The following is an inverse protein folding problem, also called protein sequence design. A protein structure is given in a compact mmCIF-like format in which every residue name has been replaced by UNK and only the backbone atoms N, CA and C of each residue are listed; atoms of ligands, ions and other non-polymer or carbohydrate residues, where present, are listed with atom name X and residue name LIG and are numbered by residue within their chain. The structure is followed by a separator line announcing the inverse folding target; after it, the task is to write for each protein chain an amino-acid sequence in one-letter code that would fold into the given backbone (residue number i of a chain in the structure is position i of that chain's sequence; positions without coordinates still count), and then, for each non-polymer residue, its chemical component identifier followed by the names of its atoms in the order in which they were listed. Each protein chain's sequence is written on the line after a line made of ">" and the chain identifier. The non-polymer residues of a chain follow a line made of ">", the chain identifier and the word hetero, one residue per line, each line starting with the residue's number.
data_IF_114490779668
#
_entry.id   IF_114490779668
#
_cell.length_a   1.000
_cell.length_b   1.000
_cell.length_c   1.000
_cell.angle_alpha   90.00
_cell.angle_beta   90.00
_cell.angle_gamma   90.00
#
_symmetry.space_group_name_H-M   'P 1'
#
loop_
_entity.id
_entity.type
_entity.pdbx_description
1 polymer ?
#
# COMPACT_ATOMS: atom_id res chain seq x y z
N UNK A 1 -0.48 -12.54 -33.80
CA UNK A 1 -0.63 -12.78 -32.52
C UNK A 1 0.53 -12.06 -31.65
N UNK A 2 1.70 -12.55 -31.87
CA UNK A 2 2.71 -11.79 -30.79
C UNK A 2 2.57 -10.09 -31.35
N UNK A 3 2.74 -9.69 -32.70
CA UNK A 3 2.94 -8.49 -32.99
C UNK A 3 1.52 -7.35 -32.47
N UNK A 4 0.34 -7.55 -32.01
CA UNK A 4 -0.27 -7.42 -31.77
C UNK A 4 -0.54 -6.66 -30.54
N UNK A 5 0.04 -7.37 -29.38
CA UNK A 5 0.42 -7.72 -28.50
C UNK A 5 1.64 -7.00 -27.89
N UNK A 6 2.60 -6.95 -28.32
CA UNK A 6 3.90 -5.90 -28.82
C UNK A 6 3.15 -4.43 -28.95
N UNK A 7 2.51 -4.35 -30.21
CA UNK A 7 1.88 -3.01 -30.66
C UNK A 7 1.14 -2.48 -29.17
N UNK A 8 0.13 -3.17 -28.65
CA UNK A 8 -0.84 -2.70 -26.93
C UNK A 8 0.47 -2.51 -26.45
N UNK A 9 1.49 -3.03 -25.89
CA UNK A 9 2.06 -2.57 -25.01
C UNK A 9 2.84 -0.83 -25.19
N UNK A 10 2.74 -0.81 -26.67
CA UNK A 10 3.58 0.33 -26.60
C UNK A 10 2.16 1.82 -26.85
N UNK A 11 1.37 1.58 -26.55
CA UNK A 11 -0.44 2.35 -27.01
C UNK A 11 -1.02 2.67 -25.55
N UNK A 12 -1.22 1.55 -24.62
CA UNK A 12 -1.87 1.76 -23.07
C UNK A 12 -1.03 1.90 -22.10
N UNK A 13 -1.54 2.47 -20.59
CA UNK A 13 -0.71 2.58 -19.90
C UNK A 13 -1.36 1.67 -19.29
N UNK A 14 -1.94 0.64 -19.30
CA UNK A 14 -2.65 -0.19 -19.08
C UNK A 14 -2.65 -1.99 -19.51
N UNK A 15 -2.11 -2.74 -19.54
CA UNK A 15 -2.30 -4.37 -20.53
C UNK A 15 -2.80 -5.17 -19.69
N UNK A 16 -3.98 -5.79 -19.74
CA UNK A 16 -4.44 -7.14 -19.27
C UNK A 16 -3.74 -8.04 -20.06
N UNK A 17 -3.47 -9.35 -19.45
CA UNK A 17 -2.79 -10.21 -19.75
C UNK A 17 -4.52 -11.30 -20.20
N UNK A 18 -5.46 -11.17 -18.99
CA UNK A 18 -6.52 -12.11 -19.12
C UNK A 18 -7.50 -10.54 -19.47
N UNK A 19 -8.57 -11.28 -20.02
CA UNK A 19 -9.93 -9.92 -20.51
C UNK A 19 -10.68 -9.97 -18.88
N UNK A 20 -10.69 -11.08 -18.32
CA UNK A 20 -11.35 -11.50 -16.66
C UNK A 20 -10.82 -10.23 -16.31
N UNK A 21 -9.58 -9.73 -15.95
CA UNK A 21 -9.16 -8.53 -14.95
C UNK A 21 -9.50 -7.44 -15.36
N UNK A 22 -10.37 -7.00 -16.44
CA UNK A 22 -11.58 -5.80 -17.13
C UNK A 22 -12.68 -6.11 -15.86
N UNK A 23 -13.06 -6.82 -15.83
CA UNK A 23 -13.94 -7.20 -14.32
C UNK A 23 -13.57 -6.30 -13.04
N UNK A 24 -12.45 -6.09 -12.78
CA UNK A 24 -11.68 -5.63 -11.71
C UNK A 24 -12.14 -3.82 -12.19
N UNK A 25 -11.16 -3.71 -12.73
CA UNK A 25 -10.50 -2.45 -13.07
C UNK A 25 -11.15 -1.36 -14.02
N UNK A 26 -12.66 -2.19 -14.52
CA UNK A 26 -13.33 -1.77 -16.19
C UNK A 26 -12.04 -1.66 -17.02
N UNK A 27 -12.88 -1.57 -18.19
CA UNK A 27 -12.13 -1.66 -19.65
C UNK A 27 -11.53 -0.51 -19.92
N UNK A 28 -11.87 1.17 -19.34
CA UNK A 28 -10.63 1.58 -19.29
C UNK A 28 -10.62 2.31 -18.42
N UNK A 29 -9.36 1.81 -17.37
CA UNK A 29 -8.81 2.19 -16.39
C UNK A 29 -7.95 3.54 -16.67
N UNK A 30 -8.25 3.87 -15.45
CA UNK A 30 -7.04 5.62 -15.31
C UNK A 30 -6.24 4.90 -14.43
N UNK A 31 -5.27 5.94 -14.42
CA UNK A 31 -4.09 6.15 -13.24
C UNK A 31 -4.15 7.68 -12.64
N UNK A 32 -4.66 7.38 -11.31
CA UNK A 32 -4.59 9.04 -10.97
C UNK A 32 -3.79 9.14 -9.80
N UNK A 33 -3.03 10.18 -9.44
CA UNK A 33 -2.06 10.23 -8.07
C UNK A 33 -3.23 10.95 -6.81
N UNK A 34 -3.23 10.15 -6.23
CA UNK A 34 -4.61 10.48 -4.65
C UNK A 34 -3.90 11.45 -4.00
N UNK A 35 -2.32 11.32 -3.61
CA UNK A 35 -1.49 11.92 -2.86
C UNK A 35 -0.13 12.15 -2.79
N UNK A 36 0.44 13.42 -2.60
CA UNK A 36 2.09 13.37 -2.51
C UNK A 36 2.40 13.88 -1.27
N UNK A 37 4.00 13.65 -1.08
CA UNK A 37 4.60 14.50 -0.34
C UNK A 37 5.98 14.57 -0.58
N UNK A 38 6.69 15.69 -0.34
CA UNK A 38 8.03 15.61 -0.31
C UNK A 38 9.28 14.19 0.40
N UNK A 39 9.07 13.09 0.63
CA UNK A 39 9.61 12.02 1.15
C UNK A 39 8.69 11.12 0.95
N UNK A 40 9.24 9.72 1.11
CA UNK A 40 8.95 8.07 0.69
C UNK A 40 8.07 7.57 1.51
N UNK A 41 6.39 8.43 1.58
CA UNK A 41 5.63 8.17 2.38
C UNK A 41 4.87 7.13 2.49
N UNK A 42 4.69 6.57 0.85
CA UNK A 42 4.26 5.39 0.25
C UNK A 42 4.23 4.47 -0.57
N UNK A 43 4.98 3.29 0.10
CA UNK A 43 5.38 2.09 -0.50
C UNK A 43 4.71 0.58 -0.66
N UNK A 44 4.36 0.42 0.44
CA UNK A 44 3.63 -0.95 0.43
C UNK A 44 2.53 -1.03 1.07
N UNK A 45 1.87 -2.35 1.63
CA UNK A 45 0.74 -2.51 2.68
C UNK A 45 -0.92 -1.34 1.94
N UNK A 46 -1.00 -1.48 0.78
CA UNK A 46 -2.10 -1.08 0.20
C UNK A 46 -3.25 -1.55 0.76
N UNK A 47 -3.92 -1.16 2.35
CA UNK A 47 -5.17 -2.54 2.95
C UNK A 47 -6.95 -0.98 2.60
N UNK A 48 -7.67 -1.98 1.65
CA UNK A 48 -8.40 -0.73 1.67
C UNK A 48 -9.87 -1.21 2.74
N UNK A 49 -10.06 -0.48 3.92
CA UNK A 49 -11.20 -0.55 4.41
C UNK A 49 -12.18 0.21 4.12
N UNK A 50 -13.12 -0.35 3.58
CA UNK A 50 -14.58 -0.53 2.95
C UNK A 50 -15.48 0.41 3.95
N UNK A 51 -15.72 0.09 4.83
CA UNK A 51 -16.28 0.86 6.10
C UNK A 51 -16.22 2.21 6.22
N UNK A 52 -14.97 2.55 5.78
CA UNK A 52 -14.85 3.67 6.24
C UNK A 52 -14.62 4.95 4.55
N UNK A 53 -14.22 4.26 3.59
CA UNK A 53 -13.71 4.85 2.74
C UNK A 53 -12.15 5.22 2.49
N UNK A 54 -11.63 3.92 3.14
CA UNK A 54 -9.92 4.54 3.65
C UNK A 54 -9.27 3.73 2.96
N UNK A 55 -7.98 4.00 2.43
CA UNK A 55 -7.03 2.73 2.09
C UNK A 55 -6.17 3.40 3.19
N UNK A 56 -5.25 2.37 4.00
CA UNK A 56 -4.09 2.60 4.78
C UNK A 56 -3.03 2.15 3.87
N UNK A 57 -1.53 2.23 4.31
CA UNK A 57 -0.59 1.83 3.37
C UNK A 57 0.45 2.06 4.51
N UNK A 58 1.68 1.79 4.24
CA UNK A 58 3.40 1.80 4.83
C UNK A 58 4.35 2.72 3.90
N UNK A 59 4.86 4.04 4.75
CA UNK A 59 6.05 4.57 3.79
C UNK A 59 7.17 3.33 3.38
N UNK A 60 8.12 3.83 2.58
CA UNK A 60 9.08 3.16 1.96
C UNK A 60 10.36 3.41 3.85
N UNK A 61 11.45 2.74 3.58
CA UNK A 61 12.55 2.51 5.03
C UNK A 61 12.61 3.99 5.01
N UNK A 62 11.93 4.73 6.12
CA UNK A 62 12.39 6.60 6.55
C UNK A 62 13.87 6.34 7.65
N UNK A 63 14.45 7.38 7.94
CA UNK A 63 15.55 7.44 8.56
C UNK A 63 16.86 7.08 7.93
N UNK A 64 18.06 6.66 8.59
CA UNK A 64 18.89 6.00 8.23
C UNK A 64 18.69 4.42 7.69
N UNK A 65 18.39 3.98 6.81
CA UNK A 65 18.70 2.47 6.45
C UNK A 65 19.50 1.37 6.35
N UNK A 66 20.92 1.91 7.07
CA UNK A 66 21.82 1.13 7.15
C UNK A 66 22.13 1.53 8.96
N UNK A 67 21.09 1.98 9.85
CA UNK A 67 21.14 1.74 11.41
C UNK A 67 19.83 1.06 11.71
N UNK A 68 19.42 1.18 13.61
CA UNK A 68 18.69 1.30 13.54
C UNK A 68 17.59 2.20 13.55
N UNK A 69 18.13 3.09 13.37
CA UNK A 69 17.18 4.17 13.06
C UNK A 69 16.28 4.34 12.33
N UNK A 70 16.29 3.65 11.46
CA UNK A 70 14.60 3.18 10.30
C UNK A 70 13.70 2.61 11.35
N UNK A 71 12.66 3.43 10.07
CA UNK A 71 11.26 3.30 10.28
C UNK A 71 10.68 3.19 9.64
N UNK A 72 9.26 2.46 9.42
CA UNK A 72 8.19 3.09 8.88
C UNK A 72 6.93 3.84 9.53
N UNK A 73 6.58 5.02 8.34
CA UNK A 73 5.77 4.99 9.00
C UNK A 73 3.95 4.31 8.40
N UNK A 74 2.74 4.47 8.76
CA UNK A 74 1.82 3.94 8.60
C UNK A 74 0.81 5.10 8.54
N UNK A 75 -0.34 5.12 7.53
CA UNK A 75 -0.60 6.34 6.72
C UNK A 75 -1.75 5.95 6.37
N UNK A 76 -3.06 6.71 6.53
CA UNK A 76 -3.75 6.26 5.55
C UNK A 76 -4.58 7.72 5.08
N UNK A 77 -5.29 7.53 3.96
CA UNK A 77 -6.16 8.10 2.74
C UNK A 77 -7.67 7.99 2.81
N UNK A 78 -8.29 9.01 3.21
CA UNK A 78 -9.65 8.88 2.87
C UNK A 78 -9.53 9.04 1.73
N UNK A 79 -10.50 8.14 0.80
CA UNK A 79 -11.17 8.36 -1.07
C UNK A 79 -11.67 9.47 -1.30
N UNK A 80 -12.64 9.74 0.16
CA UNK A 80 -13.74 10.86 -0.61
C UNK A 80 -12.92 12.01 -0.45
N UNK A 81 -12.25 12.45 0.60
CA UNK A 81 -11.80 13.68 1.00
C UNK A 81 -10.23 13.91 0.79
N UNK A 82 -9.43 12.88 -0.03
CA UNK A 82 -7.92 12.42 -0.40
C UNK A 82 -7.14 13.28 0.50
N UNK A 83 -7.67 13.36 1.82
CA UNK A 83 -7.33 13.69 3.22
C UNK A 83 -6.27 12.34 3.73
N UNK A 84 -4.90 12.62 3.51
CA UNK A 84 -3.96 11.93 4.61
C UNK A 84 -3.54 12.22 5.82
N UNK A 85 -3.56 11.17 6.86
CA UNK A 85 -3.27 11.23 7.95
C UNK A 85 -2.17 9.89 8.49
N UNK A 86 -1.48 10.18 9.65
CA UNK A 86 -0.85 9.66 10.09
C UNK A 86 -1.21 8.46 11.32
N UNK A 87 -1.31 7.17 11.02
CA UNK A 87 -1.69 6.22 12.25
C UNK A 87 -0.98 6.03 13.16
N UNK A 88 -1.03 6.71 14.31
CA UNK A 88 -0.54 5.58 15.74
C UNK A 88 -0.47 4.71 16.35
N UNK A 89 -0.38 3.10 16.27
CA UNK A 89 -0.29 2.13 16.60
C UNK A 89 -0.43 2.36 18.24
N UNK A 90 -0.97 1.77 18.98
CA UNK A 90 -0.70 1.99 20.63
C UNK A 90 0.39 1.04 20.85
N UNK A 91 1.20 0.36 20.08
CA UNK A 91 2.40 -0.52 20.22
C UNK A 91 3.56 -0.55 19.06
N UNK A 92 4.71 0.23 19.09
CA UNK A 92 5.39 -0.29 18.17
C UNK A 92 5.00 -1.09 16.54
N UNK A 93 5.38 -1.29 15.45
CA UNK A 93 5.16 -2.15 14.55
C UNK A 93 6.00 -1.60 13.78
N UNK A 94 7.36 -2.56 13.90
CA UNK A 94 8.80 -2.45 13.65
C UNK A 94 9.02 -3.17 11.85
N UNK A 95 8.55 -1.85 10.80
CA UNK A 95 9.14 -1.72 9.48
C UNK A 95 7.89 -2.78 9.07
N UNK A 96 6.70 -1.74 9.02
CA UNK A 96 5.57 -2.31 8.44
C UNK A 96 5.76 -2.14 6.86
N UNK A 97 5.05 -3.30 6.47
CA UNK A 97 5.76 -3.91 4.75
C UNK A 97 4.07 -4.53 3.97
N UNK A 98 3.97 -5.62 5.15
CA UNK A 98 2.99 -6.01 4.12
C UNK A 98 1.20 -5.83 5.25
N UNK A 99 0.21 -5.95 4.23
CA UNK A 99 -1.05 -6.19 5.48
C UNK A 99 -2.13 -6.54 4.26
N UNK A 100 -3.38 -6.96 4.91
CA UNK A 100 -4.87 -6.92 4.85
C UNK A 100 -5.50 -6.63 5.48
N UNK A 101 -6.71 -6.71 5.11
CA UNK A 101 -8.19 -6.42 5.83
C UNK A 101 -8.91 -7.61 6.01
N UNK A 102 -9.00 -8.36 7.40
CA UNK A 102 -9.90 -9.60 7.63
C UNK A 102 -10.39 -9.35 9.08
N UNK A 103 -11.67 -9.93 9.25
CA UNK A 103 -12.69 -9.87 10.08
C UNK A 103 -13.29 -8.43 10.81
N UNK A 104 -12.90 -7.45 10.32
CA UNK A 104 -12.64 -6.04 10.43
C UNK A 104 -11.92 -5.63 11.10
N UNK A 105 -10.57 -6.32 11.22
CA UNK A 105 -9.19 -5.78 11.57
C UNK A 105 -8.55 -5.51 10.57
N UNK A 106 -7.50 -4.17 10.35
CA UNK A 106 -6.03 -4.47 9.96
C UNK A 106 -4.83 -5.26 10.25
N UNK A 107 -4.60 -6.43 9.34
CA UNK A 107 -3.64 -7.31 10.04
C UNK A 107 -2.20 -6.58 9.22
N UNK A 108 -1.23 -7.16 9.37
CA UNK A 108 0.16 -6.17 9.42
C UNK A 108 0.89 -7.00 9.42
N UNK A 109 1.65 -7.42 8.53
CA UNK A 109 3.49 -8.14 8.67
C UNK A 109 4.25 -6.95 9.18
N UNK A 110 4.63 -7.05 10.26
CA UNK A 110 5.98 -6.53 10.72
C UNK A 110 7.06 -7.33 10.27
N UNK A 111 7.88 -6.31 9.52
CA UNK A 111 9.39 -7.15 9.31
C UNK A 111 10.36 -7.51 10.45
N UNK A 112 10.02 -6.91 11.40
CA UNK A 112 11.30 -7.01 12.59
C UNK A 112 12.40 -5.90 12.81
N UNK A 113 13.33 -5.81 13.36
CA UNK A 113 14.03 -5.17 13.17
C UNK A 113 15.59 -5.56 14.46
N UNK A 114 16.57 -6.09 14.13
CA UNK A 114 18.20 -6.41 14.14
C UNK A 114 17.60 -7.58 14.74
N UNK A 115 17.80 -7.85 16.46
CA UNK A 115 17.58 -8.74 17.38
C UNK A 115 16.09 -9.23 17.26
N UNK A 116 15.11 -8.37 16.76
CA UNK A 116 13.56 -8.28 16.99
C UNK A 116 13.02 -9.33 16.10
N UNK A 117 12.62 -10.15 16.28
CA UNK A 117 11.60 -10.71 14.87
C UNK A 117 10.74 -10.30 13.77
N UNK A 118 10.34 -11.07 12.84
CA UNK A 118 9.19 -9.98 12.80
C UNK A 118 7.94 -10.47 13.19
N UNK A 119 6.62 -9.94 13.25
CA UNK A 119 5.51 -10.51 13.60
C UNK A 119 4.44 -10.41 12.85
N UNK A 120 3.42 -10.64 13.01
CA UNK A 120 1.79 -10.55 12.74
C UNK A 120 1.38 -9.61 13.75
N UNK A 121 0.82 -8.48 13.05
CA UNK A 121 -0.05 -7.57 14.40
C UNK A 121 -1.09 -7.61 13.87
N UNK A 122 -2.58 -7.61 14.66
CA UNK A 122 -4.48 -7.22 14.60
C UNK A 122 -4.02 -5.53 15.12
N UNK A 123 -4.79 -5.01 14.12
CA UNK A 123 -4.86 -3.37 15.05
C UNK A 123 -6.41 -3.31 14.14
N UNK A 124 -6.86 -1.80 15.32
CA UNK A 124 -8.12 -1.09 14.59
C UNK A 124 -8.10 -0.89 13.71
N UNK A 125 -8.77 -0.75 12.34
CA UNK A 125 -9.13 0.04 11.43
C UNK A 125 -8.95 1.68 11.99
#
# INVERSE_FOLDING_TARGET
>A
MASSFLTQLNETNFVAYDDKFHKIIEINPKLEVLATANYKFAHEAGVYIAARNEVLFTSNRLGNTSTADQYTEINKINLSTKKVSTVKPSSPILLANGGTFHNGKVILCAQGQRDIGGSIVSMDP
#
